data_IF_633494214590
#
_entry.id   IF_633494214590
#
_cell.length_a   1.000
_cell.length_b   1.000
_cell.length_c   1.000
_cell.angle_alpha   90.00
_cell.angle_beta   90.00
_cell.angle_gamma   90.00
#
_symmetry.space_group_name_H-M   'P 1'
#
loop_
_entity.id
_entity.type
_entity.pdbx_description
1 polymer ?
#
# COMPACT_ATOMS: atom_id res chain seq x y z
N UNK A 1 -25.33 7.62 -11.74
CA UNK A 1 -24.42 6.95 -12.66
C UNK A 1 -22.89 7.35 -12.35
N UNK A 2 -22.35 7.27 -11.23
CA UNK A 2 -21.11 7.78 -11.02
C UNK A 2 -20.07 6.96 -10.42
N UNK A 3 -20.47 5.21 -10.38
CA UNK A 3 -19.94 4.63 -9.99
C UNK A 3 -19.38 3.47 -10.34
N UNK A 4 -19.52 3.49 -11.75
CA UNK A 4 -18.84 2.78 -13.18
C UNK A 4 -17.68 3.63 -13.45
N UNK A 5 -17.61 4.83 -13.20
CA UNK A 5 -16.27 5.91 -13.70
C UNK A 5 -15.12 5.51 -13.62
N UNK A 6 -15.35 5.05 -11.81
CA UNK A 6 -14.01 4.88 -10.82
C UNK A 6 -13.19 3.19 -11.83
N UNK A 7 -14.43 2.23 -11.79
CA UNK A 7 -13.51 1.02 -12.21
C UNK A 7 -13.09 1.21 -13.26
N UNK A 8 -13.23 1.83 -14.75
CA UNK A 8 -12.70 2.30 -15.99
C UNK A 8 -11.51 2.72 -15.10
N UNK A 9 -10.93 3.68 -14.93
CA UNK A 9 -9.93 3.92 -14.78
C UNK A 9 -8.87 3.23 -13.71
N UNK A 10 -9.63 1.99 -13.37
CA UNK A 10 -8.13 0.77 -13.01
C UNK A 10 -7.76 0.21 -13.99
N UNK A 11 -9.09 -0.20 -15.12
CA UNK A 11 -8.53 -0.89 -16.13
C UNK A 11 -6.75 -0.33 -16.99
N UNK A 12 -7.12 0.58 -16.60
CA UNK A 12 -5.92 0.87 -17.67
C UNK A 12 -4.25 0.68 -16.88
N UNK A 13 -4.01 0.86 -15.45
CA UNK A 13 -3.33 0.40 -14.87
C UNK A 13 -2.79 -1.09 -15.01
N UNK A 14 -3.70 -2.26 -15.86
CA UNK A 14 -3.02 -3.57 -16.02
C UNK A 14 -2.49 -3.53 -17.48
N UNK A 15 -2.93 -2.85 -18.34
CA UNK A 15 -2.27 -2.44 -19.48
C UNK A 15 -0.49 -2.73 -19.85
N UNK A 16 -0.04 -3.28 -20.65
CA UNK A 16 1.60 -3.15 -20.54
C UNK A 16 1.64 -1.91 -21.46
N UNK A 17 2.22 -1.34 -20.77
CA UNK A 17 2.91 -0.56 -22.10
C UNK A 17 4.33 -1.36 -22.69
N UNK A 18 4.08 -1.56 -23.81
CA UNK A 18 5.36 -2.17 -24.71
C UNK A 18 6.48 -0.59 -24.97
N UNK A 19 7.59 -1.00 -24.92
CA UNK A 19 8.93 -0.44 -25.39
C UNK A 19 9.37 0.92 -24.92
N UNK A 20 9.99 1.07 -24.03
CA UNK A 20 11.94 1.82 -24.32
C UNK A 20 12.52 1.50 -23.34
N UNK A 21 13.76 1.28 -24.35
CA UNK A 21 15.27 1.01 -23.19
C UNK A 21 15.55 2.03 -22.87
N UNK A 22 16.28 2.28 -21.53
CA UNK A 22 17.65 3.28 -21.50
C UNK A 22 18.20 2.91 -19.95
N UNK A 23 19.49 2.85 -19.94
CA UNK A 23 20.39 2.00 -19.42
C UNK A 23 20.46 3.22 -17.61
N UNK A 24 21.12 2.55 -16.48
CA UNK A 24 22.09 3.40 -15.64
C UNK A 24 21.69 3.69 -14.43
N UNK A 25 22.37 3.35 -13.40
CA UNK A 25 23.45 1.73 -13.09
C UNK A 25 23.10 1.39 -11.10
N UNK A 26 23.82 0.59 -11.11
CA UNK A 26 22.97 -0.28 -9.82
C UNK A 26 23.96 1.16 -8.46
N UNK A 27 23.08 1.38 -7.88
CA UNK A 27 23.84 2.03 -6.28
C UNK A 27 22.68 1.34 -5.44
N UNK A 28 23.88 0.70 -4.51
CA UNK A 28 23.71 -0.03 -3.65
C UNK A 28 23.40 0.86 -2.21
N UNK A 29 21.83 0.32 -1.79
CA UNK A 29 21.28 1.19 -0.83
C UNK A 29 20.96 0.17 0.36
N UNK A 30 21.24 -0.30 1.33
CA UNK A 30 20.83 -0.91 2.05
C UNK A 30 19.89 -0.15 2.92
N UNK A 31 18.97 0.41 2.86
CA UNK A 31 18.02 1.40 3.80
C UNK A 31 17.21 0.62 4.73
N UNK A 32 17.70 0.41 5.61
CA UNK A 32 16.65 -0.21 6.89
C UNK A 32 15.94 1.26 7.10
N UNK A 33 14.55 0.84 6.67
CA UNK A 33 13.59 2.07 6.91
C UNK A 33 13.10 2.14 8.37
N UNK A 34 14.14 3.29 9.07
CA UNK A 34 13.51 3.52 10.44
C UNK A 34 13.02 4.85 10.07
N UNK A 35 11.77 5.07 10.09
CA UNK A 35 10.79 6.27 10.08
C UNK A 35 11.30 7.11 11.53
N UNK A 36 12.52 7.78 11.45
CA UNK A 36 12.84 8.79 12.63
C UNK A 36 12.08 9.96 11.94
N UNK A 37 11.36 10.36 13.23
CA UNK A 37 10.20 11.74 12.87
C UNK A 37 10.75 13.18 13.01
N UNK A 38 10.61 13.90 12.01
CA UNK A 38 11.59 15.17 11.63
C UNK A 38 10.36 15.66 10.92
N UNK A 39 9.26 16.42 11.87
CA UNK A 39 8.36 17.38 11.48
C UNK A 39 8.40 18.75 11.74
N UNK A 40 8.39 19.19 10.84
CA UNK A 40 9.06 21.07 11.51
C UNK A 40 7.42 21.09 11.56
N UNK A 41 7.96 22.47 12.72
CA UNK A 41 6.71 23.06 13.81
C UNK A 41 5.67 24.17 13.50
N UNK A 42 4.73 23.63 12.20
CA UNK A 42 3.76 25.08 11.55
C UNK A 42 2.56 24.14 11.23
N UNK A 43 2.16 23.84 11.76
CA UNK A 43 -0.09 23.57 12.09
C UNK A 43 -0.38 22.53 13.05
N UNK A 44 -0.17 23.00 13.95
CA UNK A 44 -0.49 22.72 15.78
C UNK A 44 -1.90 22.75 16.14
N UNK A 45 -2.77 23.81 15.73
CA UNK A 45 -4.13 23.88 16.17
C UNK A 45 -5.36 23.42 14.81
N UNK A 46 -5.46 23.08 14.45
CA UNK A 46 -6.46 22.49 13.95
C UNK A 46 -7.13 20.87 13.76
N UNK A 47 -6.01 20.22 14.63
CA UNK A 47 -6.18 18.50 14.58
C UNK A 47 -6.64 18.38 15.96
N UNK A 48 -6.96 19.11 17.04
CA UNK A 48 -7.41 19.44 18.22
C UNK A 48 -8.94 18.60 18.70
N UNK A 49 -9.68 19.12 18.10
CA UNK A 49 -11.28 19.06 17.64
C UNK A 49 -11.88 17.94 16.60
N UNK A 50 -10.65 17.31 15.60
CA UNK A 50 -11.28 16.26 15.07
C UNK A 50 -11.89 14.90 15.94
N UNK A 51 -13.30 14.60 15.59
CA UNK A 51 -13.79 13.23 16.49
C UNK A 51 -12.34 12.07 15.50
N UNK A 52 -11.54 11.26 16.95
CA UNK A 52 -11.31 10.46 16.86
C UNK A 52 -11.28 9.35 15.61
N UNK A 53 -12.57 9.03 15.35
CA UNK A 53 -12.89 7.75 14.51
C UNK A 53 -12.64 8.60 12.93
N UNK A 54 -13.26 9.61 12.92
CA UNK A 54 -12.85 10.27 12.06
C UNK A 54 -11.18 10.43 11.23
N UNK A 55 -10.07 10.83 12.52
CA UNK A 55 -8.96 10.74 12.60
C UNK A 55 -8.26 9.10 11.79
N UNK A 56 -8.97 8.20 12.43
CA UNK A 56 -9.07 6.85 11.89
C UNK A 56 -9.15 6.68 10.92
N UNK A 57 -10.02 6.94 10.10
CA UNK A 57 -10.62 6.63 8.48
C UNK A 57 -9.81 7.21 7.96
N UNK A 58 -9.26 8.63 7.82
CA UNK A 58 -8.26 9.32 7.07
C UNK A 58 -6.75 8.45 7.40
N UNK A 59 -6.60 7.83 8.00
CA UNK A 59 -5.38 7.29 8.47
C UNK A 59 -5.47 5.88 7.66
N UNK A 60 -7.04 4.95 7.86
CA UNK A 60 -6.73 3.76 7.05
C UNK A 60 -6.89 4.44 5.72
N UNK A 61 -7.71 5.13 5.55
CA UNK A 61 -7.53 5.22 3.77
C UNK A 61 -6.28 5.86 3.68
N UNK A 62 -5.48 7.01 4.24
CA UNK A 62 -4.08 6.90 3.92
C UNK A 62 -3.15 5.44 3.98
N UNK A 63 -3.13 4.75 4.92
CA UNK A 63 -2.27 3.36 4.69
C UNK A 63 -3.08 2.28 3.55
N UNK A 64 -4.42 2.19 3.12
CA UNK A 64 -4.76 1.57 2.02
C UNK A 64 -3.99 2.28 0.83
N UNK A 65 -3.95 3.73 0.64
CA UNK A 65 -3.67 4.08 -0.27
C UNK A 65 -1.49 3.68 -1.28
N UNK A 66 -0.72 4.29 0.69
CA UNK A 66 0.32 3.54 0.69
C UNK A 66 0.87 1.92 0.15
N UNK A 67 -0.64 1.38 0.82
CA UNK A 67 -0.62 0.18 0.33
C UNK A 67 -0.25 -0.76 -1.09
N UNK A 68 -1.67 0.21 -1.80
CA UNK A 68 -1.31 0.08 -3.17
C UNK A 68 -0.16 0.47 -3.86
N UNK A 69 0.10 1.47 -3.67
CA UNK A 69 1.55 2.29 -4.14
C UNK A 69 2.75 1.02 -3.91
N UNK A 70 2.58 0.57 -2.67
CA UNK A 70 4.23 -0.19 -2.64
C UNK A 70 4.03 -1.53 -3.38
N UNK A 71 2.67 -2.12 -3.38
CA UNK A 71 2.10 -3.27 -4.09
C UNK A 71 2.39 -3.11 -5.46
N UNK A 72 2.56 -2.25 -6.20
CA UNK A 72 2.94 -2.05 -7.76
C UNK A 72 4.67 -2.05 -7.57
N UNK A 73 5.32 -2.22 -6.69
CA UNK A 73 7.07 -2.31 -6.40
C UNK A 73 7.33 -4.00 -6.57
N UNK A 74 7.91 -4.22 -7.73
CA UNK A 74 7.96 -5.92 -8.11
C UNK A 74 8.65 -6.55 -7.04
N UNK A 75 9.74 -5.25 -6.13
CA UNK A 75 10.59 -5.87 -4.96
C UNK A 75 9.57 -6.42 -4.24
N UNK A 76 8.52 -5.80 -3.54
CA UNK A 76 7.82 -5.65 -2.58
C UNK A 76 6.37 -6.96 -3.34
N UNK A 77 6.16 -6.60 -4.30
CA UNK A 77 4.98 -7.68 -4.42
C UNK A 77 5.71 -9.45 -4.78
N UNK A 78 6.97 -9.45 -5.21
CA UNK A 78 7.60 -11.03 -5.13
C UNK A 78 8.14 -11.21 -4.05
N UNK A 79 8.15 -11.01 -2.99
CA UNK A 79 9.17 -11.29 -1.89
C UNK A 79 7.58 -11.29 -0.58
N UNK A 80 7.65 -12.87 -0.35
CA UNK A 80 6.51 -13.57 0.56
C UNK A 80 6.55 -12.37 1.81
N UNK A 81 8.12 -12.41 2.15
CA UNK A 81 8.26 -11.52 3.47
C UNK A 81 7.46 -10.08 3.43
N UNK A 82 8.14 -9.38 2.35
CA UNK A 82 7.61 -7.84 2.79
C UNK A 82 5.60 -8.29 2.36
N UNK A 83 5.15 -8.82 1.88
CA UNK A 83 3.83 -9.06 2.01
C UNK A 83 3.12 -9.70 3.20
N UNK A 84 3.72 -10.47 4.00
CA UNK A 84 3.33 -10.59 5.66
C UNK A 84 3.48 -9.49 6.30
N UNK A 85 4.47 -8.89 5.93
CA UNK A 85 4.66 -7.71 6.88
C UNK A 85 3.80 -6.44 6.56
N UNK A 86 3.46 -6.34 5.51
CA UNK A 86 1.92 -5.29 4.85
C UNK A 86 0.98 -6.11 5.39
N UNK A 87 0.60 -7.31 5.25
CA UNK A 87 -0.50 -7.88 6.49
C UNK A 87 -0.43 -7.63 8.17
N UNK A 88 0.64 -7.83 8.17
CA UNK A 88 0.84 -7.48 9.79
C UNK A 88 0.26 -5.71 10.38
N UNK A 89 0.61 -4.89 9.36
CA UNK A 89 -0.49 -3.44 9.54
C UNK A 89 -1.57 -3.65 9.21
N UNK A 90 -2.71 -4.09 8.36
CA UNK A 90 -4.00 -4.25 8.65
C UNK A 90 -4.46 -4.97 10.26
N UNK A 91 -3.76 -5.32 11.03
CA UNK A 91 -4.07 -5.72 12.22
C UNK A 91 -4.50 -4.22 12.85
N UNK A 92 -3.67 -3.49 12.77
CA UNK A 92 -3.77 -1.86 13.48
C UNK A 92 -5.10 -1.38 13.21
N UNK A 93 -5.85 -1.85 12.36
CA UNK A 93 -7.53 -1.18 11.35
C UNK A 93 -8.78 -2.34 11.64
N UNK A 94 -8.69 -2.63 12.76
CA UNK A 94 -9.93 -3.73 12.92
C UNK A 94 -11.34 -3.44 12.68
N UNK A 95 -11.50 -2.31 13.23
CA UNK A 95 -12.42 -1.17 13.19
C UNK A 95 -12.95 -0.87 11.64
N UNK A 96 -12.10 -0.71 10.24
CA UNK A 96 -12.13 0.20 9.30
C UNK A 96 -12.12 -1.21 8.21
N UNK A 97 -13.12 -1.82 8.20
CA UNK A 97 -13.44 -3.11 7.62
C UNK A 97 -14.47 -2.42 6.54
N UNK A 98 -13.22 -1.98 5.58
CA UNK A 98 -13.89 -1.02 4.40
C UNK A 98 -13.78 -2.44 3.31
N UNK A 99 -15.19 -2.41 1.56
CA UNK A 99 -14.57 -3.58 1.02
C UNK A 99 -12.79 -3.42 0.79
N UNK A 100 -12.49 -2.45 0.24
CA UNK A 100 -11.07 -2.27 -0.30
C UNK A 100 -9.95 -3.04 0.71
N UNK A 101 -10.58 -2.56 2.39
CA UNK A 101 -9.58 -3.38 3.02
C UNK A 101 -9.54 -4.80 2.86
N UNK A 102 -10.85 -5.24 2.65
CA UNK A 102 -10.43 -6.76 2.64
C UNK A 102 -10.24 -7.30 1.47
N UNK A 103 -10.66 -6.59 -0.01
CA UNK A 103 -9.80 -7.04 -1.05
C UNK A 103 -8.46 -7.16 -1.50
N UNK A 104 -7.49 -6.27 -0.45
CA UNK A 104 -6.21 -5.99 -0.56
C UNK A 104 -5.87 -7.00 0.89
N UNK A 105 -6.04 -6.95 1.63
CA UNK A 105 -6.03 -8.79 2.37
C UNK A 105 -6.16 -10.00 1.59
N UNK A 106 -7.30 -10.55 0.76
CA UNK A 106 -7.23 -11.53 0.29
C UNK A 106 -6.18 -11.55 -1.04
N UNK A 107 -5.82 -10.60 -1.72
CA UNK A 107 -4.82 -10.95 -2.81
C UNK A 107 -3.74 -10.86 -1.86
N UNK A 108 -3.01 -10.20 -1.25
CA UNK A 108 -1.74 -10.44 -0.35
C UNK A 108 -1.84 -11.51 -0.28
N UNK A 109 -2.58 -11.86 0.38
CA UNK A 109 -2.92 -13.89 0.81
C UNK A 109 -2.58 -14.76 -0.20
N UNK A 110 -2.86 -14.55 -0.68
CA UNK A 110 -3.02 -15.23 -2.14
C UNK A 110 -1.65 -15.31 -2.65
N UNK A 111 -1.48 -14.40 -3.09
CA UNK A 111 -0.05 -13.81 -3.74
C UNK A 111 1.05 -14.45 -2.76
N UNK A 112 0.73 -14.24 -1.43
CA UNK A 112 1.93 -14.88 -0.44
C UNK A 112 1.85 -16.30 -0.61
N UNK A 113 0.60 -17.27 -1.03
CA UNK A 113 0.51 -18.26 -0.90
C UNK A 113 1.00 -19.13 -2.22
N UNK A 114 0.85 -18.51 -3.39
CA UNK A 114 1.35 -18.48 -4.37
C UNK A 114 3.13 -18.83 -4.51
N UNK A 115 3.94 -17.53 -3.69
CA UNK A 115 4.95 -17.52 -3.77
C UNK A 115 5.55 -18.57 -2.73
N UNK A 116 4.95 -18.38 -1.67
CA UNK A 116 5.45 -20.02 -0.87
C UNK A 116 5.43 -21.57 -1.84
N UNK A 117 4.57 -21.23 -2.13
CA UNK A 117 4.36 -23.06 -2.98
C UNK A 117 5.06 -23.41 -3.79
N UNK A 118 5.52 -22.14 -5.01
CA UNK A 118 6.40 -22.09 -5.94
C UNK A 118 7.76 -22.41 -5.58
N UNK A 119 7.89 -21.84 -4.13
CA UNK A 119 9.76 -22.06 -3.73
C UNK A 119 9.57 -23.28 -2.85
N UNK A 120 8.99 -24.26 -2.80
CA UNK A 120 8.93 -25.48 -2.32
C UNK A 120 9.40 -26.65 -3.46
#
# INVERSE_FOLDING_TARGET
MRKYLVCSLLASLFLPIVGMAEDVPETLISTSLSISRNVTPETFTWHFWKDPKVVREEQHTLFLKQVIFALKRPEIWNDPLNLLLILLQFDKFPEASGECHNLLTVIIKHRVMILTMNMA
#
